data_IF_103800685453
#
_entry.id   IF_103800685453
#
_cell.length_a   1.000
_cell.length_b   1.000
_cell.length_c   1.000
_cell.angle_alpha   90.00
_cell.angle_beta   90.00
_cell.angle_gamma   90.00
#
_symmetry.space_group_name_H-M   'P 1'
#
loop_
_entity.id
_entity.type
_entity.pdbx_description
1 polymer ?
#
# COMPACT_ATOMS: atom_id res chain seq x y z
N UNK A 1 -9.41 -13.46 -26.47
CA UNK A 1 -8.91 -13.47 -25.61
C UNK A 1 -7.25 -13.12 -25.72
N UNK A 2 -6.62 -12.63 -26.64
CA UNK A 2 -5.20 -12.34 -27.21
C UNK A 2 -5.51 -10.90 -26.72
N UNK A 3 -6.28 -9.97 -26.77
CA UNK A 3 -6.32 -8.25 -26.81
C UNK A 3 -6.46 -8.14 -25.48
N UNK A 4 -6.80 -8.67 -24.41
CA UNK A 4 -6.89 -8.57 -22.98
C UNK A 4 -5.93 -9.07 -22.39
N UNK A 5 -5.24 -10.01 -22.47
CA UNK A 5 -3.46 -10.45 -22.52
C UNK A 5 -2.19 -9.27 -22.79
N UNK A 6 -2.67 -9.07 -24.21
CA UNK A 6 -1.30 -7.59 -24.33
C UNK A 6 -1.95 -6.16 -23.23
N UNK A 7 -3.10 -6.11 -22.86
CA UNK A 7 -3.31 -4.98 -22.36
C UNK A 7 -3.38 -4.95 -20.92
N UNK A 8 -2.95 -6.23 -20.29
CA UNK A 8 -2.82 -6.73 -19.18
C UNK A 8 -1.23 -6.44 -18.80
N UNK A 9 0.04 -6.56 -20.23
CA UNK A 9 0.99 -7.00 -20.05
C UNK A 9 1.89 -5.30 -20.35
N UNK A 10 1.21 -4.33 -20.49
CA UNK A 10 1.49 -2.83 -20.96
C UNK A 10 0.43 -1.98 -20.37
N UNK A 11 0.62 -2.12 -19.08
CA UNK A 11 -0.39 -1.17 -18.59
C UNK A 11 -0.22 -1.39 -16.98
N UNK A 12 -0.59 -0.30 -15.99
CA UNK A 12 -0.41 -0.87 -14.98
C UNK A 12 -1.02 -2.09 -14.41
N UNK A 13 -2.07 -2.57 -14.84
CA UNK A 13 -2.69 -3.69 -14.49
C UNK A 13 -1.50 -4.69 -14.79
N UNK A 14 -0.31 -4.77 -15.39
CA UNK A 14 0.68 -6.12 -14.99
C UNK A 14 1.34 -6.06 -13.58
N UNK A 15 1.08 -5.05 -12.83
CA UNK A 15 1.22 -5.18 -11.35
C UNK A 15 0.35 -5.43 -10.43
N UNK A 16 -0.32 -5.95 -10.73
CA UNK A 16 -2.00 -6.33 -9.85
C UNK A 16 -1.62 -7.53 -9.08
N UNK A 17 -0.74 -8.42 -9.86
CA UNK A 17 -0.99 -9.41 -9.17
C UNK A 17 0.59 -9.48 -7.85
N UNK A 18 0.88 -8.79 -8.40
CA UNK A 18 2.22 -8.38 -7.25
C UNK A 18 1.89 -7.46 -5.82
N UNK A 19 0.37 -6.70 -6.40
CA UNK A 19 -0.45 -5.92 -5.40
C UNK A 19 -0.85 -6.54 -4.31
N UNK A 20 -1.29 -7.34 -4.94
CA UNK A 20 -2.59 -8.63 -4.63
C UNK A 20 -1.67 -9.65 -3.49
N UNK A 21 -0.77 -10.06 -4.19
CA UNK A 21 0.36 -11.02 -3.04
C UNK A 21 1.13 -9.76 -1.86
N UNK A 22 1.95 -8.75 -2.63
CA UNK A 22 2.01 -8.02 -1.25
C UNK A 22 0.69 -7.74 -0.36
N UNK A 23 0.06 -7.31 -0.81
CA UNK A 23 -1.55 -7.14 0.35
C UNK A 23 -1.60 -8.56 1.50
N UNK A 24 -1.83 -9.33 0.59
CA UNK A 24 -1.37 -10.99 1.45
C UNK A 24 -0.54 -10.83 2.38
N UNK A 25 0.50 -10.55 2.11
CA UNK A 25 1.95 -10.66 2.86
C UNK A 25 1.82 -9.53 3.98
N UNK A 26 1.02 -8.95 3.58
CA UNK A 26 1.62 -7.38 4.86
C UNK A 26 0.68 -7.89 5.57
N UNK A 27 -0.58 -8.17 5.66
CA UNK A 27 -1.32 -8.63 6.35
C UNK A 27 -1.30 -9.78 7.57
N UNK A 28 -0.72 -10.56 6.54
CA UNK A 28 0.02 -11.74 7.05
C UNK A 28 1.53 -11.21 8.14
N UNK A 29 2.29 -10.40 8.03
CA UNK A 29 3.32 -10.30 8.43
C UNK A 29 2.98 -9.55 9.61
N UNK A 30 2.28 -8.54 10.04
CA UNK A 30 1.25 -7.78 10.57
C UNK A 30 0.91 -8.63 12.13
N UNK A 31 0.02 -10.13 11.28
CA UNK A 31 -0.75 -10.51 12.37
C UNK A 31 0.86 -11.44 13.01
N UNK A 32 1.76 -11.80 12.42
CA UNK A 32 2.96 -12.79 12.64
C UNK A 32 4.04 -11.81 13.80
N UNK A 33 3.84 -10.75 13.55
CA UNK A 33 4.79 -9.59 14.68
C UNK A 33 3.87 -9.89 16.06
N UNK A 34 2.64 -10.22 15.95
CA UNK A 34 2.09 -10.19 17.08
C UNK A 34 2.41 -11.85 18.31
N UNK A 35 2.88 -12.50 17.18
CA UNK A 35 3.44 -13.86 17.64
C UNK A 35 4.45 -14.03 18.39
N UNK A 36 4.79 -13.92 19.55
CA UNK A 36 6.49 -14.57 19.74
C UNK A 36 6.02 -15.99 19.62
N UNK A 37 7.08 -15.94 18.43
CA UNK A 37 7.29 -18.07 17.99
C UNK A 37 8.49 -18.21 18.42
N UNK A 38 8.51 -17.82 20.13
CA UNK A 38 10.06 -18.42 21.01
C UNK A 38 10.58 -17.21 21.09
N UNK A 39 11.93 -17.84 21.83
CA UNK A 39 13.50 -17.05 22.05
C UNK A 39 13.84 -16.76 20.55
N UNK A 40 14.38 -15.38 20.43
CA UNK A 40 15.31 -14.86 19.22
C UNK A 40 16.03 -16.17 18.50
N UNK A 41 16.33 -16.92 19.33
CA UNK A 41 17.14 -18.16 19.23
C UNK A 41 16.33 -19.52 18.14
N UNK A 42 14.87 -18.83 18.02
CA UNK A 42 13.98 -19.95 17.85
C UNK A 42 13.30 -19.48 16.28
N UNK A 43 13.81 -18.78 15.45
CA UNK A 43 12.94 -17.57 15.02
C UNK A 43 11.96 -18.97 13.54
N UNK A 44 11.08 -18.72 13.57
CA UNK A 44 10.77 -20.02 12.57
C UNK A 44 11.35 -19.84 11.49
N UNK A 45 11.75 -20.53 10.40
CA UNK A 45 12.46 -20.74 8.97
C UNK A 45 11.06 -19.58 7.95
N UNK A 46 9.67 -19.86 8.67
CA UNK A 46 8.82 -19.16 7.65
C UNK A 46 8.93 -17.70 7.85
N UNK A 47 8.58 -17.48 9.62
CA UNK A 47 8.48 -15.73 10.00
C UNK A 47 10.01 -15.19 8.99
N UNK A 48 10.80 -15.45 9.63
CA UNK A 48 12.39 -15.23 9.13
C UNK A 48 12.16 -14.97 7.65
N UNK A 49 11.41 -15.56 6.46
CA UNK A 49 11.69 -15.24 5.42
C UNK A 49 10.61 -14.63 5.23
N UNK A 50 9.59 -14.48 5.82
CA UNK A 50 8.37 -13.29 5.82
C UNK A 50 9.33 -12.16 6.00
N UNK A 51 9.79 -12.01 6.81
CA UNK A 51 10.25 -10.40 7.60
C UNK A 51 12.04 -9.98 7.03
N UNK A 52 12.63 -10.95 5.90
CA UNK A 52 13.54 -11.15 5.56
C UNK A 52 13.04 -10.58 4.00
N UNK A 53 12.20 -10.98 3.29
CA UNK A 53 11.14 -10.59 1.97
C UNK A 53 10.58 -9.22 2.07
N UNK A 54 10.13 -8.97 3.69
CA UNK A 54 9.21 -7.66 3.99
C UNK A 54 9.65 -6.28 2.94
N UNK A 55 11.05 -6.09 3.16
CA UNK A 55 11.59 -4.72 2.42
C UNK A 55 12.04 -5.12 0.91
N UNK A 56 12.03 -6.31 0.83
CA UNK A 56 12.33 -5.93 -0.81
C UNK A 56 10.97 -6.35 -1.79
N UNK A 57 10.13 -6.53 -0.83
CA UNK A 57 9.02 -6.69 -1.10
C UNK A 57 8.42 -4.93 -1.14
N UNK A 58 8.87 -4.33 -0.12
CA UNK A 58 8.58 -2.56 -0.09
C UNK A 58 9.33 -2.46 -1.47
N UNK A 59 10.43 -2.67 -1.45
CA UNK A 59 11.25 -1.71 -2.83
C UNK A 59 9.96 -1.91 -3.92
N UNK A 60 9.80 -3.56 -4.36
CA UNK A 60 9.55 -3.88 -5.36
C UNK A 60 7.83 -2.78 -6.04
N UNK A 61 7.33 -2.18 -4.71
CA UNK A 61 6.36 -1.35 -4.43
C UNK A 61 6.49 0.13 -5.34
N UNK A 62 7.68 0.39 -4.73
CA UNK A 62 8.00 1.53 -5.11
C UNK A 62 8.57 1.59 -6.48
N UNK A 63 9.01 0.39 -6.93
CA UNK A 63 9.93 0.19 -8.53
C UNK A 63 8.47 0.52 -9.23
N UNK A 64 7.29 -0.21 -8.70
CA UNK A 64 5.96 -0.61 -9.63
C UNK A 64 5.42 0.90 -9.41
N UNK A 65 5.21 1.81 -8.51
CA UNK A 65 5.36 2.81 -8.50
C UNK A 65 5.98 3.90 -9.38
N UNK A 66 7.61 4.23 -9.40
CA UNK A 66 7.76 4.89 -10.45
C UNK A 66 7.99 4.17 -11.91
N UNK A 67 7.81 3.19 -12.04
CA UNK A 67 7.23 2.79 -13.46
C UNK A 67 5.87 3.27 -14.34
N UNK A 68 4.53 3.68 -13.05
CA UNK A 68 3.83 4.61 -13.07
C UNK A 68 4.24 6.31 -13.57
N UNK A 69 5.51 6.42 -13.05
CA UNK A 69 5.82 8.22 -13.06
C UNK A 69 6.27 8.75 -14.53
N UNK A 70 5.56 9.82 -14.14
CA UNK A 70 5.68 10.90 -15.41
C UNK A 70 6.47 12.09 -14.73
N UNK A 71 7.43 12.93 -15.38
CA UNK A 71 7.97 14.19 -14.70
C UNK A 71 6.75 14.83 -15.32
N UNK A 72 6.73 16.30 -14.47
CA UNK A 72 5.37 17.22 -14.27
C UNK A 72 6.40 18.33 -14.15
N UNK A 73 5.60 19.48 -13.96
CA UNK A 73 6.31 20.80 -13.01
C UNK A 73 5.79 20.69 -11.64
N UNK A 74 6.42 21.00 -10.63
CA UNK A 74 6.34 20.43 -9.22
C UNK A 74 5.09 20.85 -8.73
N UNK A 75 4.34 21.79 -8.56
CA UNK A 75 3.08 22.28 -8.72
C UNK A 75 1.94 21.22 -8.62
N UNK A 76 1.86 20.61 -10.38
CA UNK A 76 1.02 19.49 -10.78
C UNK A 76 1.32 18.17 -10.04
N UNK A 77 2.79 18.06 -9.80
CA UNK A 77 3.54 16.69 -8.86
C UNK A 77 2.72 16.85 -7.30
N UNK A 78 2.71 17.97 -6.67
CA UNK A 78 2.02 18.10 -5.67
C UNK A 78 0.20 17.92 -5.75
N UNK A 79 0.10 18.30 -5.69
CA UNK A 79 -1.16 18.53 -6.38
C UNK A 79 -1.93 16.90 -6.11
N UNK A 80 -1.52 16.28 -7.46
CA UNK A 80 -1.67 14.86 -7.87
C UNK A 80 -1.53 14.29 -6.35
N UNK A 81 -0.20 14.43 -5.80
CA UNK A 81 0.07 13.57 -4.60
C UNK A 81 -0.75 13.67 -3.49
N UNK A 82 -1.12 14.73 -3.13
CA UNK A 82 -2.08 14.85 -2.42
C UNK A 82 -3.55 14.72 -2.44
N UNK A 83 -4.17 14.22 -3.84
CA UNK A 83 -5.40 13.74 -3.94
C UNK A 83 -5.18 12.22 -4.16
N UNK A 84 -4.03 11.80 -4.44
CA UNK A 84 -3.82 10.14 -4.51
C UNK A 84 -3.55 9.65 -3.40
N UNK A 85 -2.55 10.17 -2.44
CA UNK A 85 -2.01 9.35 -1.12
C UNK A 85 -2.23 10.11 -0.19
N UNK A 86 -2.20 11.55 0.10
CA UNK A 86 -2.22 12.33 1.06
C UNK A 86 -3.31 12.03 1.92
N UNK A 87 -4.70 12.30 0.71
CA UNK A 87 -5.98 12.42 0.78
C UNK A 87 -6.66 10.69 1.78
N UNK A 88 -6.17 9.74 1.01
CA UNK A 88 -6.47 8.71 1.53
C UNK A 88 -5.82 8.72 3.32
N UNK A 89 -4.76 8.98 3.00
CA UNK A 89 -3.70 9.34 4.59
C UNK A 89 -4.99 9.64 5.43
N UNK A 90 -5.12 10.76 5.57
CA UNK A 90 -5.90 11.62 5.93
C UNK A 90 -7.16 11.27 6.34
N UNK A 91 -8.38 10.40 5.82
CA UNK A 91 -9.65 10.13 5.65
C UNK A 91 -8.58 8.69 6.88
N UNK A 92 -8.10 8.06 6.63
CA UNK A 92 -8.03 6.81 7.11
C UNK A 92 -7.64 6.97 8.58
N UNK A 93 -6.09 8.21 9.04
CA UNK A 93 -6.31 8.16 9.78
C UNK A 93 -7.08 8.68 10.77
N UNK A 94 -8.26 9.59 10.63
CA UNK A 94 -9.50 10.26 11.32
C UNK A 94 -10.39 8.68 11.24
N UNK A 95 -10.81 7.61 10.54
CA UNK A 95 -11.36 6.55 10.34
C UNK A 95 -10.77 6.02 11.88
N UNK A 96 -9.40 5.60 11.50
CA UNK A 96 -8.79 5.03 12.82
C UNK A 96 -8.82 5.56 14.41
N UNK A 97 -8.79 6.93 14.29
CA UNK A 97 -8.95 7.56 15.58
C UNK A 97 -10.34 7.36 16.08
N UNK A 98 -10.91 7.67 15.36
CA UNK A 98 -12.70 7.52 15.54
C UNK A 98 -13.05 5.81 16.21
N UNK A 99 -12.44 4.49 15.35
CA UNK A 99 -12.69 3.70 15.69
C UNK A 99 -12.32 2.88 16.82
N UNK A 100 -10.61 3.17 16.79
CA UNK A 100 -9.64 3.30 18.08
C UNK A 100 -10.77 3.81 19.34
N UNK A 101 -11.18 5.26 19.39
CA UNK A 101 -11.90 5.47 20.39
C UNK A 101 -12.91 4.24 21.28
N UNK A 102 -13.73 4.32 19.80
CA UNK A 102 -15.17 3.60 20.13
C UNK A 102 -14.84 1.92 20.50
N UNK A 103 -13.87 1.67 19.95
CA UNK A 103 -13.87 -0.09 20.36
C UNK A 103 -12.97 -0.25 21.85
N UNK A 104 -11.83 0.54 21.99
CA UNK A 104 -11.24 0.57 23.60
C UNK A 104 -12.77 0.73 24.31
N UNK A 105 -13.17 2.19 23.98
CA UNK A 105 -13.83 2.69 25.04
C UNK A 105 -15.47 1.37 25.70
N UNK A 106 -15.19 1.20 24.73
CA UNK A 106 -16.54 -0.52 24.34
C UNK A 106 -16.28 -1.62 25.21
N UNK A 107 -14.45 -1.73 24.77
CA UNK A 107 -14.24 -3.18 25.11
C UNK A 107 -13.58 -2.78 27.14
N UNK A 108 -13.19 -1.71 27.17
CA UNK A 108 -12.93 -1.57 28.45
C UNK A 108 -12.99 -0.83 30.21
N UNK A 109 -14.67 -0.43 29.08
CA UNK A 109 -15.33 1.00 29.75
C UNK A 109 -14.62 2.30 30.68
N UNK A 110 -13.40 2.35 29.96
CA UNK A 110 -12.84 3.42 31.01
C UNK A 110 -12.74 4.92 30.02
N UNK A 111 -13.24 5.71 29.73
CA UNK A 111 -13.52 7.20 29.14
C UNK A 111 -11.74 7.46 28.92
N UNK A 112 -11.59 7.71 30.31
CA UNK A 112 -10.04 8.31 30.31
C UNK A 112 -9.11 7.70 29.44
N UNK A 113 -8.95 6.46 29.68
CA UNK A 113 -7.75 5.26 29.00
C UNK A 113 -8.17 5.35 27.91
N UNK A 114 -9.53 5.19 27.36
CA UNK A 114 -9.84 5.12 25.82
C UNK A 114 -9.49 6.84 25.00
N UNK A 115 -9.78 7.54 25.86
CA UNK A 115 -9.40 8.64 25.63
C UNK A 115 -7.38 9.26 25.35
N UNK A 116 -7.14 8.74 26.51
CA UNK A 116 -5.67 9.25 26.27
C UNK A 116 -4.84 7.57 25.57
N UNK A 117 -5.30 6.61 25.34
CA UNK A 117 -4.63 5.49 24.02
C UNK A 117 -4.33 6.09 22.78
N UNK A 118 -6.17 7.07 22.16
CA UNK A 118 -6.80 7.16 21.37
C UNK A 118 -5.78 8.85 21.41
N UNK A 119 -5.85 9.26 22.17
CA UNK A 119 -4.87 10.72 21.87
C UNK A 119 -3.30 10.24 21.71
N UNK A 120 -2.89 9.02 21.41
CA UNK A 120 -1.00 8.52 21.19
C UNK A 120 -1.58 8.21 19.65
N UNK A 121 -2.24 7.64 19.66
CA UNK A 121 -2.73 7.21 17.96
C UNK A 121 -2.76 8.49 16.83
N UNK A 122 -3.57 9.21 17.04
CA UNK A 122 -4.15 10.81 16.73
C UNK A 122 -2.81 11.56 16.51
N UNK A 123 -1.77 11.60 17.33
CA UNK A 123 -0.49 11.86 17.20
C UNK A 123 0.29 11.29 16.23
N UNK A 124 0.34 9.91 16.11
CA UNK A 124 0.66 8.98 15.64
C UNK A 124 0.76 9.40 14.31
N UNK A 125 -0.33 9.56 13.94
CA UNK A 125 -1.25 9.85 12.11
C UNK A 125 -0.77 11.81 12.01
N UNK A 126 -1.07 12.04 13.47
CA UNK A 126 -0.38 13.87 12.62
C UNK A 126 0.90 14.10 12.69
N UNK A 127 1.56 13.44 13.08
CA UNK A 127 2.75 13.64 12.84
C UNK A 127 3.74 12.64 12.17
N UNK A 128 2.71 11.81 11.50
CA UNK A 128 3.51 10.86 10.40
C UNK A 128 4.29 10.21 10.90
N UNK A 129 4.19 9.33 11.91
CA UNK A 129 5.38 8.70 12.72
C UNK A 129 5.01 7.17 11.85
N UNK A 130 6.73 6.75 11.26
CA UNK A 130 6.46 5.40 10.71
C UNK A 130 6.85 4.51 11.52
N UNK A 131 7.27 4.64 13.16
CA UNK A 131 7.01 3.89 14.18
C UNK A 131 6.64 4.66 15.15
N UNK A 132 6.64 4.01 16.49
CA UNK A 132 6.12 4.21 17.75
C UNK A 132 7.14 5.42 18.68
N UNK A 133 7.24 6.25 18.94
CA UNK A 133 8.12 7.89 19.14
C UNK A 133 7.69 8.22 20.11
N UNK A 134 8.90 9.38 20.82
CA UNK A 134 8.83 10.50 21.76
C UNK A 134 8.79 11.89 21.22
N UNK A 135 7.73 12.75 21.57
CA UNK A 135 7.40 14.04 20.66
C UNK A 135 7.23 14.46 22.00
N UNK A 136 7.98 15.26 22.17
CA UNK A 136 7.35 16.97 23.22
C UNK A 136 7.18 16.02 24.79
N UNK A 137 7.98 15.19 24.96
CA UNK A 137 7.91 14.41 26.10
C UNK A 137 6.40 13.40 26.30
N UNK A 138 5.92 13.11 25.34
CA UNK A 138 5.23 12.11 24.93
C UNK A 138 5.08 11.17 24.05
N UNK A 139 4.56 9.83 24.49
CA UNK A 139 4.90 8.54 23.66
C UNK A 139 3.64 8.95 22.53
N UNK A 140 3.89 8.63 21.14
CA UNK A 140 3.10 8.56 20.74
C UNK A 140 2.87 7.08 19.55
N UNK A 141 2.04 6.80 19.40
CA UNK A 141 1.69 5.31 18.41
C UNK A 141 2.33 5.79 17.26
N UNK A 142 3.04 4.62 16.14
CA UNK A 142 2.47 4.87 14.88
C UNK A 142 1.81 4.96 14.02
N UNK A 143 1.85 5.86 13.26
CA UNK A 143 0.30 5.89 11.95
C UNK A 143 0.44 4.40 11.32
N UNK A 144 0.67 3.20 11.68
CA UNK A 144 0.65 1.97 11.01
C UNK A 144 1.13 1.75 9.70
N UNK A 145 0.61 0.78 8.75
CA UNK A 145 1.02 0.85 7.74
C UNK A 145 1.11 2.10 6.86
N UNK A 146 0.45 2.83 7.26
CA UNK A 146 -0.33 4.21 6.29
C UNK A 146 1.31 5.26 6.20
N UNK A 147 2.30 4.87 7.15
CA UNK A 147 3.50 5.44 6.63
C UNK A 147 4.21 5.17 5.06
N UNK A 148 3.67 4.25 4.31
CA UNK A 148 4.03 3.69 3.17
C UNK A 148 3.58 5.10 2.35
N UNK A 149 2.43 5.65 2.70
CA UNK A 149 2.01 6.34 1.63
C UNK A 149 2.73 8.06 1.74
N UNK A 150 3.25 8.33 3.00
CA UNK A 150 3.86 9.42 3.07
C UNK A 150 5.01 9.39 2.54
N UNK A 151 5.95 8.32 2.84
CA UNK A 151 7.05 8.43 2.13
C UNK A 151 7.25 7.88 0.72
N UNK A 152 5.87 7.31 0.27
CA UNK A 152 5.85 7.20 -1.18
C UNK A 152 5.29 8.55 -1.99
N UNK A 153 4.74 9.67 -0.80
CA UNK A 153 4.57 10.92 -1.55
C UNK A 153 5.49 11.90 -1.80
N UNK A 154 6.55 11.69 -0.86
CA UNK A 154 7.45 12.32 -0.62
C UNK A 154 8.71 11.86 -1.61
N UNK A 155 8.66 10.59 -1.61
CA UNK A 155 9.56 10.23 -2.92
C UNK A 155 9.14 10.71 -4.04
N UNK A 156 7.94 10.76 -4.81
CA UNK A 156 7.69 11.34 -6.05
C UNK A 156 7.49 12.50 -6.04
N UNK A 157 7.24 13.60 -5.11
CA UNK A 157 7.47 14.81 -4.98
C UNK A 157 9.64 15.30 -5.23
N UNK A 158 10.36 14.77 -4.50
CA UNK A 158 11.70 14.59 -4.47
C UNK A 158 12.59 14.27 -6.09
N UNK A 159 11.72 12.91 -6.59
CA UNK A 159 12.11 12.74 -7.51
C UNK A 159 11.41 13.47 -8.98
N UNK A 160 10.47 14.09 -8.87
CA UNK A 160 9.83 14.86 -9.84
C UNK A 160 11.14 16.28 -9.68
N UNK A 161 11.17 16.82 -8.58
CA UNK A 161 12.09 18.10 -8.50
C UNK A 161 14.01 17.63 -9.03
N UNK A 162 14.03 16.12 -8.43
CA UNK A 162 15.81 16.08 -9.22
C UNK A 162 15.80 15.93 -10.33
N UNK A 163 14.80 15.22 -11.13
CA UNK A 163 14.57 15.03 -12.56
C UNK A 163 14.20 16.80 -13.11
N UNK A 164 13.73 17.56 -12.61
CA UNK A 164 13.29 18.90 -13.00
C UNK A 164 14.37 19.78 -12.69
N UNK A 165 15.45 19.61 -12.10
CA UNK A 165 16.40 20.25 -11.51
C UNK A 165 17.77 20.60 -12.15
N UNK A 166 18.29 18.62 -11.84
CA UNK A 166 19.53 18.69 -12.51
C UNK A 166 19.85 18.18 -13.69
N UNK A 167 20.55 18.27 -14.66
CA UNK A 167 20.93 18.11 -16.06
C UNK A 167 21.05 16.41 -15.99
N UNK A 168 20.82 15.79 -16.91
CA UNK A 168 20.48 13.79 -17.11
C UNK A 168 21.90 13.46 -16.57
N UNK A 169 23.25 14.10 -16.77
CA UNK A 169 24.29 13.31 -16.18
C UNK A 169 24.39 13.32 -14.78
N UNK A 170 23.75 14.74 -14.16
CA UNK A 170 23.91 14.34 -12.67
C UNK A 170 22.61 13.42 -12.11
N UNK A 171 21.80 13.48 -12.17
CA UNK A 171 20.77 12.49 -11.96
C UNK A 171 20.91 11.50 -11.42
N UNK A 172 21.72 10.74 -11.84
CA UNK A 172 22.09 9.20 -10.60
C UNK A 172 22.96 9.89 -9.27
N UNK A 173 23.72 11.02 -9.44
CA UNK A 173 24.50 11.46 -8.31
C UNK A 173 23.43 12.15 -6.97
N UNK A 174 22.10 12.66 -7.65
CA UNK A 174 21.49 13.61 -6.93
C UNK A 174 20.27 12.75 -6.33
N UNK A 175 20.08 11.53 -6.86
CA UNK A 175 19.54 10.32 -6.22
C UNK A 175 20.20 9.74 -5.31
N UNK A 176 21.31 9.53 -5.28
CA UNK A 176 22.16 8.98 -4.45
C UNK A 176 22.46 9.28 -3.22
N UNK A 177 22.93 10.98 -3.43
CA UNK A 177 22.60 12.12 -2.53
C UNK A 177 21.37 12.09 -1.54
N UNK A 178 20.71 12.21 -2.43
CA UNK A 178 18.59 12.25 -1.42
C UNK A 178 18.66 11.18 -0.20
N UNK A 179 19.42 9.21 -0.87
CA UNK A 179 19.21 8.12 -0.41
C UNK A 179 19.98 8.62 0.79
N UNK A 180 21.18 8.92 0.69
CA UNK A 180 22.50 9.34 2.13
C UNK A 180 21.81 10.51 2.65
N UNK A 181 21.20 11.61 2.56
CA UNK A 181 20.96 12.25 3.65
C UNK A 181 20.08 11.82 3.77
N UNK A 182 18.93 10.97 3.19
CA UNK A 182 17.84 10.40 3.93
C UNK A 182 17.77 9.68 5.30
N UNK A 183 19.11 8.36 4.52
CA UNK A 183 19.79 7.35 5.50
C UNK A 183 20.17 8.52 6.87
N UNK A 184 21.18 9.44 6.70
CA UNK A 184 21.77 10.11 7.67
C UNK A 184 20.42 10.61 8.33
N UNK A 185 19.13 11.61 8.15
CA UNK A 185 18.59 11.90 8.71
C UNK A 185 18.00 10.74 9.89
N UNK A 186 17.46 9.72 9.08
CA UNK A 186 16.91 8.46 9.49
C UNK A 186 17.46 7.65 11.10
N UNK A 187 19.06 7.91 10.95
CA UNK A 187 19.76 7.62 11.67
C UNK A 187 20.37 8.82 13.26
N UNK A 188 20.11 9.42 12.76
CA UNK A 188 20.05 10.71 13.52
C UNK A 188 19.25 11.50 13.99
N UNK A 189 17.84 11.37 13.99
CA UNK A 189 16.65 12.22 14.09
C UNK A 189 15.45 11.24 13.44
N UNK A 190 14.59 11.50 14.45
CA UNK A 190 13.25 11.31 14.38
C UNK A 190 12.14 12.07 13.50
N UNK A 191 12.57 12.38 12.35
CA UNK A 191 12.02 13.09 11.45
C UNK A 191 10.51 12.72 10.96
N UNK A 192 9.40 13.64 11.44
CA UNK A 192 8.34 14.09 11.59
C UNK A 192 7.82 13.42 9.25
N UNK A 193 6.42 13.11 9.53
CA UNK A 193 5.88 13.17 8.37
C UNK A 193 6.80 11.64 6.90
N UNK A 194 7.25 11.02 7.89
CA UNK A 194 8.23 10.27 7.03
C UNK A 194 9.05 10.53 6.16
N UNK A 195 9.78 11.66 6.09
CA UNK A 195 10.70 12.62 5.71
C UNK A 195 11.81 11.72 5.16
N UNK A 196 12.61 11.00 5.94
CA UNK A 196 13.97 10.54 5.87
C UNK A 196 13.33 8.99 5.00
N UNK A 197 12.14 8.39 5.51
CA UNK A 197 12.05 7.37 4.68
C UNK A 197 11.39 7.22 3.44
N UNK A 198 11.21 8.76 2.83
CA UNK A 198 11.02 8.76 1.96
C UNK A 198 12.14 9.10 0.90
N UNK A 199 13.17 9.93 1.76
CA UNK A 199 14.08 10.16 0.77
C UNK A 199 15.27 8.72 0.34
N UNK A 200 15.17 7.75 1.35
CA UNK A 200 16.15 6.47 1.35
C UNK A 200 15.32 5.53 0.25
N UNK A 201 13.84 6.16 -0.23
CA UNK A 201 13.00 4.68 -1.20
C UNK A 201 13.14 5.70 -2.65
N UNK A 202 13.66 7.07 -2.62
CA UNK A 202 13.73 7.32 -3.98
C UNK A 202 14.52 6.79 -4.93
N UNK A 203 15.57 5.94 -4.49
CA UNK A 203 16.22 5.11 -5.49
C UNK A 203 15.48 3.94 -6.20
N UNK A 204 14.79 3.54 -5.27
CA UNK A 204 13.88 2.85 -6.22
C UNK A 204 12.92 2.77 -6.94
N UNK A 205 12.29 3.86 -6.64
CA UNK A 205 11.27 4.62 -7.43
C UNK A 205 11.81 5.15 -8.85
N UNK A 206 13.19 5.64 -8.83
CA UNK A 206 13.85 5.43 -10.01
C UNK A 206 14.40 4.72 -11.22
N UNK A 207 14.52 3.49 -10.06
CA UNK A 207 14.43 2.33 -10.77
C UNK A 207 13.29 2.17 -11.68
N UNK A 208 12.08 1.93 -11.14
CA UNK A 208 11.09 2.10 -11.74
C UNK A 208 11.06 2.94 -13.01
N UNK A 209 11.09 4.61 -12.61
CA UNK A 209 10.94 5.34 -13.88
C UNK A 209 12.25 4.89 -14.94
N UNK A 210 13.07 4.57 -14.69
CA UNK A 210 14.23 3.90 -15.53
C UNK A 210 13.28 2.57 -16.45
N UNK A 211 13.53 1.43 -15.85
CA UNK A 211 12.64 0.37 -16.14
C UNK A 211 11.77 0.42 -17.21
N UNK A 212 11.12 2.11 -17.14
CA UNK A 212 9.64 2.20 -18.15
C UNK A 212 10.97 3.05 -19.22
N UNK A 213 11.74 3.75 -18.91
CA UNK A 213 11.82 4.42 -19.93
C UNK A 213 13.08 3.69 -21.09
N UNK A 214 13.80 2.49 -20.13
CA UNK A 214 13.94 1.66 -21.26
C UNK A 214 13.16 0.01 -21.50
N UNK A 215 11.81 0.17 -21.51
CA UNK A 215 11.21 -0.90 -21.59
C UNK A 215 11.47 -1.81 -21.44
N UNK A 216 12.22 -2.23 -20.28
CA UNK A 216 12.60 -3.31 -19.65
C UNK A 216 11.53 -4.62 -19.10
N UNK A 217 10.42 -3.89 -18.76
CA UNK A 217 9.13 -5.26 -18.35
C UNK A 217 8.48 -5.17 -19.91
N UNK A 218 8.38 -4.81 -20.62
CA UNK A 218 7.95 -4.92 -22.07
C UNK A 218 8.05 -6.00 -23.09
N UNK A 219 9.67 -6.27 -22.79
CA UNK A 219 10.62 -7.19 -23.50
C UNK A 219 10.68 -8.74 -22.51
N UNK A 220 11.00 -9.11 -23.53
CA UNK A 220 11.22 -10.53 -22.89
C UNK A 220 12.89 -10.56 -22.65
N UNK A 221 13.07 -9.87 -20.96
CA UNK A 221 14.30 -10.22 -20.58
C UNK A 221 15.16 -10.81 -21.43
N UNK A 222 16.66 -10.34 -21.77
CA UNK A 222 17.48 -11.92 -21.92
C UNK A 222 18.11 -12.63 -21.16
N UNK A 223 18.25 -14.01 -21.31
CA UNK A 223 18.68 -14.88 -20.63
C UNK A 223 19.53 -14.79 -19.29
N UNK A 224 20.76 -13.74 -19.59
CA UNK A 224 21.72 -13.31 -18.88
C UNK A 224 21.05 -12.90 -18.08
N UNK A 225 20.28 -11.26 -18.21
CA UNK A 225 20.21 -10.39 -17.31
C UNK A 225 19.33 -11.15 -16.99
N UNK A 226 18.21 -11.84 -16.72
CA UNK A 226 17.00 -12.49 -15.77
C UNK A 226 18.12 -13.52 -14.87
N UNK A 227 19.26 -14.16 -15.71
CA UNK A 227 19.81 -15.36 -15.03
C UNK A 227 20.83 -14.15 -13.81
N UNK A 228 21.44 -12.71 -14.23
CA UNK A 228 22.01 -12.40 -13.52
C UNK A 228 21.16 -11.66 -11.58
N UNK A 229 19.55 -11.27 -12.20
CA UNK A 229 18.98 -10.55 -11.36
C UNK A 229 18.14 -11.80 -10.12
N UNK A 230 18.43 -12.87 -11.30
CA UNK A 230 18.08 -14.25 -9.74
C UNK A 230 18.94 -14.35 -9.25
N UNK A 231 20.34 -14.58 -9.67
CA UNK A 231 21.54 -14.88 -9.17
C UNK A 231 21.49 -13.72 -7.63
N UNK A 232 21.52 -12.31 -7.73
CA UNK A 232 21.61 -11.39 -7.12
C UNK A 232 20.58 -11.26 -5.90
N UNK A 233 19.34 -11.20 -6.66
CA UNK A 233 18.34 -11.74 -5.57
C UNK A 233 18.20 -12.88 -4.54
N UNK A 234 18.89 -14.47 -5.10
CA UNK A 234 19.65 -15.27 -3.98
C UNK A 234 20.65 -15.08 -3.08
N UNK A 235 21.65 -14.14 -3.80
CA UNK A 235 22.92 -13.96 -3.00
C UNK A 235 22.02 -13.21 -2.30
N UNK A 236 21.88 -11.62 -1.91
CA UNK A 236 20.76 -11.02 -1.15
C UNK A 236 19.91 -11.66 -0.01
N UNK A 237 19.58 -12.89 -0.50
CA UNK A 237 18.57 -13.42 0.41
C UNK A 237 19.57 -14.38 1.23
N UNK A 238 20.81 -15.34 0.67
CA UNK A 238 21.19 -15.71 1.15
C UNK A 238 22.59 -14.96 2.59
N UNK A 239 22.38 -13.93 2.21
CA UNK A 239 23.36 -12.40 3.00
C UNK A 239 22.39 -12.29 3.88
N UNK A 240 21.07 -11.85 3.82
CA UNK A 240 19.75 -11.94 5.02
C UNK A 240 19.98 -13.38 5.59
N UNK A 241 19.89 -14.21 5.34
CA UNK A 241 19.62 -15.64 5.92
C UNK A 241 20.97 -15.87 7.06
N UNK A 242 22.40 -15.45 6.42
CA UNK A 242 23.74 -15.58 7.23
C UNK A 242 24.09 -14.51 8.11
N UNK A 243 23.63 -13.08 7.74
CA UNK A 243 23.61 -12.10 8.87
C UNK A 243 22.78 -12.22 9.85
N UNK A 244 21.26 -12.77 9.51
CA UNK A 244 20.09 -13.13 10.90
C UNK A 244 19.41 -11.12 10.66
N UNK A 245 19.40 -10.44 9.76
CA UNK A 245 19.33 -9.31 9.29
C UNK A 245 18.09 -8.98 8.60
N UNK A 246 16.93 -7.89 9.32
CA UNK A 246 16.07 -7.74 9.05
C UNK A 246 15.64 -6.02 9.11
N UNK A 247 16.55 -5.65 7.67
CA UNK A 247 16.11 -4.44 7.29
C UNK A 247 14.95 -3.85 6.91
N UNK A 248 14.52 -2.38 7.73
CA UNK A 248 13.31 -2.05 8.15
C UNK A 248 13.56 -0.65 7.91
N UNK A 249 12.20 -0.36 6.77
CA UNK A 249 12.54 1.15 6.40
C UNK A 249 11.50 2.02 7.23
N UNK A 250 10.84 1.32 8.00
CA UNK A 250 9.89 2.20 8.74
C UNK A 250 10.75 2.26 10.33
N UNK A 251 11.30 1.54 10.77
CA UNK A 251 12.04 1.10 11.83
C UNK A 251 13.55 1.67 11.86
N UNK A 252 13.50 2.22 10.59
CA UNK A 252 15.12 2.92 9.88
C UNK A 252 16.28 2.30 10.59
N UNK A 253 16.02 1.18 10.00
CA UNK A 253 17.18 -0.48 10.29
C UNK A 253 17.45 -1.02 9.09
N UNK A 254 18.95 -1.47 9.18
CA UNK A 254 19.54 -1.67 7.79
C UNK A 254 20.84 -2.35 8.35
N UNK A 255 21.43 -3.45 7.73
CA UNK A 255 22.42 -4.21 8.75
C UNK A 255 23.72 -3.81 7.62
N UNK A 256 23.67 -3.31 6.85
CA UNK A 256 24.75 -2.82 6.05
C UNK A 256 24.60 -1.66 5.70
N UNK A 257 24.07 -0.87 6.13
CA UNK A 257 23.94 0.93 6.18
C UNK A 257 23.27 1.20 5.26
N UNK A 258 23.48 2.21 4.29
CA UNK A 258 22.98 2.59 3.04
C UNK A 258 23.20 1.68 1.60
N UNK A 259 24.07 0.55 1.67
CA UNK A 259 24.04 -0.28 0.91
C UNK A 259 22.78 -1.31 0.95
N UNK A 260 22.18 -1.55 2.30
CA UNK A 260 20.79 -2.08 2.03
C UNK A 260 19.83 -1.44 1.16
N UNK A 261 19.75 -0.52 1.68
CA UNK A 261 18.92 -0.14 0.63
C UNK A 261 19.12 -0.18 -0.87
N UNK A 262 20.26 0.25 -1.24
CA UNK A 262 20.45 -0.41 -2.60
C UNK A 262 20.14 -1.89 -3.11
N UNK A 263 20.60 -2.43 -2.43
CA UNK A 263 20.25 -4.27 -2.49
C UNK A 263 19.00 -4.67 -2.43
N UNK A 264 18.22 -4.05 -1.34
CA UNK A 264 16.64 -4.09 -1.29
C UNK A 264 15.60 -3.49 -2.83
N UNK A 265 16.56 -2.84 -3.22
CA UNK A 265 16.15 -2.09 -5.13
C UNK A 265 16.60 -3.02 -6.00
N UNK A 266 17.71 -3.75 -5.70
CA UNK A 266 17.73 -5.33 -6.58
C UNK A 266 16.86 -6.32 -6.36
N UNK A 267 16.91 -6.54 -5.29
CA UNK A 267 15.40 -7.92 -5.03
C UNK A 267 14.50 -7.30 -5.27
N UNK A 268 13.99 -6.15 -5.05
CA UNK A 268 12.46 -5.54 -5.54
C UNK A 268 12.11 -5.43 -6.84
N UNK A 269 13.33 -5.57 -7.86
CA UNK A 269 13.56 -5.24 -9.51
C UNK A 269 13.17 -6.87 -9.57
N UNK A 270 13.98 -8.44 -9.20
CA UNK A 270 14.27 -9.28 -8.86
C UNK A 270 12.69 -10.19 -8.69
N UNK A 271 11.79 -9.81 -7.67
CA UNK A 271 10.90 -10.39 -7.70
C UNK A 271 9.56 -9.44 -8.42
N UNK A 272 9.85 -7.91 -8.77
CA UNK A 272 9.50 -7.77 -9.69
C UNK A 272 8.85 -8.86 -10.74
N UNK A 273 10.31 -8.80 -11.38
CA UNK A 273 10.68 -9.54 -12.86
C UNK A 273 9.84 -10.72 -12.71
N UNK A 274 9.96 -11.26 -11.52
CA UNK A 274 9.54 -12.63 -10.97
C UNK A 274 7.88 -13.02 -11.08
N UNK A 275 7.38 -11.69 -10.47
CA UNK A 275 6.14 -12.02 -10.23
C UNK A 275 5.18 -11.75 -11.74
N UNK A 276 5.95 -10.65 -12.73
CA UNK A 276 5.36 -10.01 -13.83
C UNK A 276 5.67 -11.60 -14.93
N UNK A 277 6.94 -11.93 -14.87
CA UNK A 277 7.28 -13.31 -15.64
C UNK A 277 6.27 -14.51 -15.42
N UNK A 278 5.55 -14.90 -13.82
CA UNK A 278 4.49 -15.89 -13.20
C UNK A 278 2.98 -15.44 -14.00
N UNK A 279 2.78 -14.07 -14.26
CA UNK A 279 1.37 -13.51 -14.30
C UNK A 279 1.07 -13.22 -15.85
N UNK A 280 2.19 -13.55 -16.28
CA UNK A 280 2.24 -13.81 -18.10
C UNK A 280 2.14 -15.27 -18.21
N UNK A 281 2.01 -16.19 -17.65
CA UNK A 281 2.20 -17.79 -17.83
C UNK A 281 1.17 -18.03 -17.29
N UNK A 282 0.55 -18.05 -16.00
CA UNK A 282 -0.07 -18.98 -15.00
C UNK A 282 -1.46 -17.86 -15.41
N UNK A 283 -2.48 -18.05 -15.72
CA UNK A 283 -3.86 -17.76 -15.48
C UNK A 283 -4.86 -18.64 -15.43
N UNK A 284 -5.41 -18.62 -14.08
CA UNK A 284 -6.47 -19.38 -13.43
C UNK A 284 -7.19 -18.72 -12.22
N UNK A 285 -8.16 -19.27 -11.52
CA UNK A 285 -8.85 -18.62 -11.00
C UNK A 285 -8.24 -18.28 -9.28
N UNK A 286 -7.36 -18.68 -9.09
CA UNK A 286 -6.26 -17.92 -7.75
C UNK A 286 -5.62 -16.64 -8.54
N UNK A 287 -5.09 -16.89 -9.29
CA UNK A 287 -4.70 -15.52 -9.88
C UNK A 287 -5.57 -14.41 -10.28
N UNK A 288 -6.56 -14.97 -10.50
CA UNK A 288 -7.31 -13.71 -10.80
C UNK A 288 -7.89 -13.26 -10.08
N UNK A 289 -8.15 -13.62 -8.54
CA UNK A 289 -8.66 -13.52 -6.96
C UNK A 289 -7.51 -12.73 -6.84
N UNK A 290 -6.43 -13.14 -6.68
CA UNK A 290 -4.96 -12.08 -6.11
C UNK A 290 -5.39 -10.45 -6.93
N UNK A 291 -5.12 -10.52 -8.50
CA UNK A 291 -5.31 -9.69 -8.73
C UNK A 291 -6.24 -8.65 -8.75
N UNK A 292 -7.36 -9.18 -8.84
CA UNK A 292 -8.93 -8.79 -7.74
C UNK A 292 -8.34 -7.92 -6.52
N UNK A 293 -7.68 -8.42 -5.93
CA UNK A 293 -7.34 -8.13 -4.31
C UNK A 293 -6.39 -6.99 -4.88
N UNK A 294 -5.13 -7.14 -6.35
CA UNK A 294 -4.43 -5.91 -6.09
C UNK A 294 -4.98 -4.62 -6.98
N UNK A 295 -6.14 -5.05 -7.64
CA UNK A 295 -6.76 -3.79 -8.52
C UNK A 295 -6.95 -2.81 -7.16
N UNK A 296 -7.73 -3.18 -6.00
CA UNK A 296 -8.38 -2.45 -4.97
C UNK A 296 -7.74 -2.38 -3.54
N UNK A 297 -5.91 -2.74 -3.99
CA UNK A 297 -4.98 -2.48 -3.02
C UNK A 297 -4.76 -1.26 -2.06
N UNK A 298 -5.31 -0.06 -2.36
CA UNK A 298 -4.86 1.11 -2.04
C UNK A 298 -5.85 1.24 -0.81
N UNK A 299 -7.33 0.93 -1.24
CA UNK A 299 -8.53 0.62 -0.56
C UNK A 299 -8.67 -0.38 0.74
N UNK A 300 -7.95 -2.16 0.21
CA UNK A 300 -7.41 -2.39 1.13
C UNK A 300 -6.69 -2.16 2.15
N UNK A 301 -5.47 -1.35 1.57
CA UNK A 301 -4.89 -1.11 2.55
C UNK A 301 -5.27 0.01 3.64
N UNK A 302 -5.95 0.78 3.17
CA UNK A 302 -6.53 2.06 3.88
C UNK A 302 -7.64 1.35 5.35
N UNK A 303 -8.36 0.41 4.80
CA UNK A 303 -9.31 -0.34 5.77
C UNK A 303 -8.44 -1.55 6.59
N UNK A 304 -8.00 -2.07 6.29
CA UNK A 304 -6.70 -3.03 7.46
C UNK A 304 -6.20 -2.66 8.14
N UNK A 305 -5.39 -0.80 7.50
CA UNK A 305 -4.93 0.27 8.89
C UNK A 305 -6.19 0.17 10.10
N UNK A 306 -7.24 0.84 9.15
CA UNK A 306 -8.06 0.90 10.25
C UNK A 306 -8.35 -0.46 11.27
N UNK A 307 -8.80 -1.27 10.85
CA UNK A 307 -8.67 -2.55 11.61
C UNK A 307 -7.51 -2.70 12.49
N UNK A 308 -6.45 -2.86 12.13
CA UNK A 308 -4.72 -3.35 12.53
C UNK A 308 -4.88 -2.03 13.90
N UNK A 309 -5.10 -1.28 13.49
CA UNK A 309 -4.72 -0.34 15.12
C UNK A 309 -6.07 -0.16 16.18
N UNK A 310 -7.19 -0.20 15.53
CA UNK A 310 -8.25 0.29 16.06
C UNK A 310 -9.05 -1.21 16.97
N UNK A 311 -8.79 -2.52 17.14
CA UNK A 311 -8.76 -3.64 16.90
C UNK A 311 -7.93 -4.20 18.02
N UNK A 312 -7.68 -4.40 18.94
CA UNK A 312 -6.71 -4.63 20.54
C UNK A 312 -6.38 -6.01 20.00
N UNK A 313 -5.75 -5.96 18.87
CA UNK A 313 -4.97 -7.29 18.52
C UNK A 313 -4.63 -8.55 19.13
N UNK A 314 -3.37 -7.50 20.06
CA UNK A 314 -1.98 -8.04 20.76
C UNK A 314 -3.06 -8.61 22.36
N UNK A 315 -4.54 -9.20 22.10
CA UNK A 315 -5.29 -9.91 23.44
C UNK A 315 -5.25 -11.57 22.86
N UNK A 316 -4.96 -11.30 21.38
CA UNK A 316 -5.02 -12.71 20.50
C UNK A 316 -4.33 -13.49 21.31
N UNK A 317 -2.61 -13.20 21.17
CA UNK A 317 -1.49 -14.01 21.62
C UNK A 317 -1.65 -14.70 23.08
N UNK A 318 -1.99 -13.74 23.75
CA UNK A 318 -2.50 -14.24 24.95
C UNK A 318 -3.40 -15.32 25.44
N UNK A 319 -4.59 -15.34 24.56
CA UNK A 319 -5.53 -16.25 24.71
C UNK A 319 -5.10 -17.45 23.93
N UNK A 320 -4.13 -17.82 23.24
CA UNK A 320 -3.55 -19.06 22.58
C UNK A 320 -2.31 -19.19 22.45
N UNK A 321 -1.84 -18.84 23.51
CA UNK A 321 -0.51 -19.12 24.27
C UNK A 321 0.11 -20.81 24.43
N UNK A 322 -1.00 -21.67 24.40
CA UNK A 322 -0.84 -22.65 24.39
C UNK A 322 -0.58 -23.48 23.07
N UNK A 323 -1.07 -22.75 21.65
CA UNK A 323 -1.34 -22.81 20.56
C UNK A 323 -0.56 -21.60 19.24
N UNK A 324 0.70 -21.01 19.88
CA UNK A 324 0.56 -20.04 18.81
C UNK A 324 0.12 -20.03 17.54
N UNK A 325 0.80 -20.90 16.75
CA UNK A 325 0.62 -21.17 15.08
C UNK A 325 -1.02 -21.02 14.81
N UNK A 326 -1.91 -21.51 15.47
CA UNK A 326 -3.48 -22.17 15.52
C UNK A 326 -3.64 -20.38 15.75
N UNK A 327 -3.63 -19.78 16.97
CA UNK A 327 -3.77 -18.47 17.27
C UNK A 327 -3.36 -17.07 16.00
N UNK A 328 -2.22 -17.24 15.25
CA UNK A 328 -1.60 -16.79 13.66
C UNK A 328 -2.71 -16.67 12.98
N UNK A 329 -2.93 -18.12 12.21
CA UNK A 329 -3.99 -18.49 11.46
C UNK A 329 -5.00 -17.71 11.73
N UNK A 330 -5.48 -17.77 12.41
CA UNK A 330 -7.17 -17.88 12.83
C UNK A 330 -7.19 -16.29 12.99
N UNK A 331 -6.20 -15.51 13.42
CA UNK A 331 -6.47 -13.84 13.38
C UNK A 331 -5.93 -13.32 12.25
N UNK A 332 -4.94 -14.39 11.40
CA UNK A 332 -4.80 -13.84 9.89
C UNK A 332 -5.96 -13.57 9.46
N UNK A 333 -6.47 -15.01 8.81
CA UNK A 333 -7.87 -15.61 8.58
C UNK A 333 -8.95 -14.47 8.99
N UNK A 334 -9.31 -13.94 10.35
CA UNK A 334 -10.24 -13.05 10.63
C UNK A 334 -10.01 -11.77 10.13
N UNK A 335 -8.93 -11.15 10.48
CA UNK A 335 -8.33 -9.52 9.83
C UNK A 335 -8.24 -10.17 8.62
N UNK A 336 -7.93 -10.62 7.58
CA UNK A 336 -8.33 -10.84 6.17
C UNK A 336 -9.19 -10.47 5.70
N UNK A 337 -10.20 -11.92 6.05
CA UNK A 337 -12.08 -12.04 5.68
C UNK A 337 -12.64 -10.44 6.70
N UNK A 338 -12.21 -9.96 7.01
CA UNK A 338 -12.78 -8.75 8.00
C UNK A 338 -12.51 -7.46 7.00
N UNK A 339 -11.50 -7.33 6.41
CA UNK A 339 -11.23 -6.15 5.53
C UNK A 339 -11.70 -6.56 3.96
N UNK A 340 -11.70 -8.00 3.87
CA UNK A 340 -12.41 -8.01 2.47
C UNK A 340 -13.66 -7.93 2.23
N UNK A 341 -14.40 -8.23 3.57
CA UNK A 341 -15.90 -8.20 3.55
C UNK A 341 -16.00 -6.38 3.87
N UNK A 342 -15.41 -5.93 4.72
CA UNK A 342 -15.88 -4.27 4.88
C UNK A 342 -15.42 -3.60 3.83
N UNK A 343 -14.25 -3.80 2.76
CA UNK A 343 -14.44 -3.59 1.53
C UNK A 343 -15.58 -3.82 0.09
N UNK A 344 -15.39 -4.69 0.57
CA UNK A 344 -16.54 -5.61 -0.36
C UNK A 344 -18.16 -4.56 -0.48
N UNK A 345 -18.47 -5.00 1.26
CA UNK A 345 -19.83 -4.20 1.62
C UNK A 345 -19.61 -2.13 1.26
N UNK A 346 -18.73 -2.04 1.73
CA UNK A 346 -18.38 0.21 0.81
C UNK A 346 -18.67 0.23 -0.08
N UNK A 347 -17.68 -0.97 -1.12
CA UNK A 347 -18.30 -0.80 -2.69
C UNK A 347 -19.24 -1.23 -3.31
N UNK A 348 -19.97 -2.43 -2.70
CA UNK A 348 -21.31 -2.61 -3.17
C UNK A 348 -21.98 -0.95 -2.91
N UNK A 349 -21.86 0.16 -1.56
CA UNK A 349 -22.79 0.36 -1.23
C UNK A 349 -23.02 2.18 -1.67
N UNK A 350 -21.57 2.00 -2.62
CA UNK A 350 -20.94 3.23 -3.48
C UNK A 350 -21.68 2.35 -4.96
N UNK A 351 -21.71 1.65 -5.18
CA UNK A 351 -22.53 1.48 -6.48
C UNK A 351 -23.58 1.59 -6.51
N UNK A 352 -24.66 0.87 -5.50
CA UNK A 352 -26.37 1.36 -5.11
C UNK A 352 -26.29 2.95 -5.08
N UNK A 353 -25.23 3.72 -4.39
CA UNK A 353 -25.54 4.95 -4.71
C UNK A 353 -25.53 5.77 -5.94
N UNK A 354 -24.64 5.35 -6.63
CA UNK A 354 -24.31 5.69 -8.01
C UNK A 354 -25.86 5.32 -8.56
N UNK A 355 -25.93 4.07 -8.60
CA UNK A 355 -27.51 3.47 -9.37
C UNK A 355 -28.47 4.17 -9.35
N UNK A 356 -28.91 4.64 -7.57
CA UNK A 356 -29.75 4.84 -6.56
C UNK A 356 -30.18 6.55 -7.51
N UNK A 357 -28.88 7.44 -8.03
CA UNK A 357 -28.51 8.83 -7.96
C UNK A 357 -28.83 8.95 -10.00
N UNK A 358 -28.34 8.18 -10.67
CA UNK A 358 -28.67 8.00 -12.47
C UNK A 358 -29.66 7.50 -12.60
N UNK A 359 -30.41 6.83 -11.19
CA UNK A 359 -31.90 6.45 -12.29
C UNK A 359 -32.92 7.74 -11.47
N UNK A 360 -32.40 8.38 -10.38
CA UNK A 360 -33.15 9.54 -10.37
C UNK A 360 -33.30 10.98 -11.32
N UNK A 361 -31.95 10.67 -11.95
CA UNK A 361 -31.72 11.87 -12.71
C UNK A 361 -32.36 11.03 -14.64
N UNK A 362 -32.73 10.28 -15.07
CA UNK A 362 -32.92 9.69 -15.89
C UNK A 362 -34.81 10.32 -15.55
N UNK A 363 -34.63 9.76 -14.33
CA UNK A 363 -36.15 9.64 -13.94
C UNK A 363 -36.80 11.61 -14.44
N UNK A 364 -36.14 12.02 -13.67
CA UNK A 364 -35.90 13.87 -13.93
C UNK A 364 -35.82 14.02 -15.29
N UNK A 365 -35.11 13.26 -16.20
CA UNK A 365 -35.40 13.96 -17.57
C UNK A 365 -36.33 13.38 -18.48
N UNK A 366 -37.18 12.18 -18.36
CA UNK A 366 -38.09 11.96 -18.79
C UNK A 366 -39.50 12.15 -18.41
N UNK A 367 -39.69 13.24 -17.14
CA UNK A 367 -40.82 13.72 -16.39
C UNK A 367 -40.67 14.77 -17.46
N UNK A 368 -39.83 15.62 -18.41
CA UNK A 368 -40.34 17.28 -19.22
C UNK A 368 -41.18 16.69 -20.20
N UNK A 369 -40.29 15.44 -20.90
CA UNK A 369 -41.17 14.75 -22.13
C UNK A 369 -42.58 13.82 -21.71
N UNK A 370 -42.82 13.15 -20.90
CA UNK A 370 -43.87 13.27 -20.39
C UNK A 370 -45.47 14.09 -20.58
N UNK A 371 -44.79 15.28 -19.81
CA UNK A 371 -45.99 16.12 -19.80
C UNK A 371 -46.17 17.12 -21.11
N UNK A 372 -45.28 16.88 -22.02
CA UNK A 372 -45.48 17.54 -23.42
C UNK A 372 -46.47 16.72 -24.32
N UNK A 373 -45.98 15.30 -24.27
CA UNK A 373 -46.39 14.41 -25.11
C UNK A 373 -47.75 14.32 -24.74
N UNK A 374 -48.48 14.66 -23.25
CA UNK A 374 -49.44 14.26 -22.67
C UNK A 374 -50.69 15.82 -22.92
N UNK A 375 -49.81 16.63 -23.28
CA UNK A 375 -50.15 17.97 -23.86
C UNK A 375 -50.71 18.10 -25.20
N UNK A 376 -50.15 17.14 -25.60
CA UNK A 376 -50.06 17.01 -27.35
C UNK A 376 -51.19 15.98 -28.27
N UNK A 377 -51.79 15.48 -26.86
CA UNK A 377 -52.92 14.57 -27.36
C UNK A 377 -54.34 15.28 -27.84
N UNK A 378 -54.84 15.07 -28.96
CA UNK A 378 -55.85 15.30 -29.28
C UNK A 378 -57.08 15.07 -28.47
N UNK A 379 -57.84 15.74 -27.88
CA UNK A 379 -59.17 15.87 -27.33
C UNK A 379 -60.17 15.25 -28.44
N UNK A 380 -60.33 13.95 -28.26
CA UNK A 380 -61.19 12.87 -29.16
C UNK A 380 -62.66 13.26 -28.51
N UNK A 381 -63.12 14.22 -29.92
CA UNK A 381 -64.41 14.65 -29.31
C UNK A 381 -65.30 13.72 -29.74
N UNK A 382 -66.13 13.12 -28.58
CA UNK A 382 -67.18 12.12 -28.64
C UNK A 382 -67.95 12.94 -29.65
N UNK A 383 -68.82 12.55 -30.37
CA UNK A 383 -69.63 12.63 -31.22
C UNK A 383 -70.87 11.73 -30.97
N UNK A 384 -71.77 12.51 -30.31
CA UNK A 384 -73.48 11.79 -29.76
C UNK A 384 -74.10 12.12 -31.05
N UNK A 385 -74.68 10.64 -31.46
CA UNK A 385 -75.11 10.74 -32.57
C UNK A 385 -76.60 9.96 -32.40
N UNK A 386 -77.73 11.39 -32.21
CA UNK A 386 -79.40 11.07 -31.98
C UNK A 386 -79.47 10.12 -33.51
#
# INVERSE_FOLDING_TARGET
MEGTKRRAANSLGMFDLLKGVGMLTIVFAHTGELYPMGDASHINPLTFCMFAYRESLMAAFYIASGYGFRKRSIGKCIDQQFKTLLKPYIYTGIATTVFHFIIHYSLFGSLHNATYETYKVLGGFALGLPHTATYFGQLFFSCGPMWYLLSLMIAWILLDLILNIFPEQYINWAVLGTMLLGWGICITWEAPFCIGQGMVTVPALYVGYLAKKYKIFEQPLSPRLRGGMIAAALAVAALVLLTKSTDCVSMAEWTLGPVSILLDAVTGLGILSIVIWFQRRVENVVTHAIQAIGRRSLFIFCVHTVELTAIPWYLMPQKFAAHPVLGMVLQFALSLGSTLLICELLVRRRDLKFWLTSRREQKAAEAPRRRSARAEAPERHFAAKH
#
